data_IF_969284578130
#
_entry.id   IF_969284578130
#
_cell.length_a   1.000
_cell.length_b   1.000
_cell.length_c   1.000
_cell.angle_alpha   90.00
_cell.angle_beta   90.00
_cell.angle_gamma   90.00
#
_symmetry.space_group_name_H-M   'P 1'
#
loop_
_entity.id
_entity.type
_entity.pdbx_description
1 polymer ?
#
# COMPACT_ATOMS: atom_id res chain seq x y z
N UNK A 1 7.84 4.88 40.75
CA UNK A 1 8.00 5.62 38.88
C UNK A 1 7.22 4.57 37.90
N UNK A 2 6.75 5.64 36.94
CA UNK A 2 6.18 4.43 36.17
C UNK A 2 7.38 4.13 34.82
N UNK A 3 6.39 2.68 34.68
CA UNK A 3 7.29 1.93 33.76
C UNK A 3 7.56 2.51 32.62
N UNK A 4 9.22 2.45 32.30
CA UNK A 4 9.72 2.78 31.01
C UNK A 4 8.89 2.50 29.52
N UNK A 5 8.49 0.97 29.89
CA UNK A 5 7.51 0.63 28.86
C UNK A 5 6.31 -0.03 29.20
N UNK A 6 5.15 0.87 29.52
CA UNK A 6 3.70 0.38 30.33
C UNK A 6 3.16 -0.70 29.54
N UNK A 7 3.62 -0.70 27.63
CA UNK A 7 2.96 -1.79 27.13
C UNK A 7 3.54 -3.12 27.51
N UNK A 8 4.83 -2.96 27.78
CA UNK A 8 5.39 -4.50 27.61
C UNK A 8 4.96 -4.82 28.77
N UNK A 9 4.53 -4.47 29.75
CA UNK A 9 4.63 -4.82 31.37
C UNK A 9 3.02 -4.99 31.20
N UNK A 10 2.01 -4.41 30.64
CA UNK A 10 0.55 -5.06 30.59
C UNK A 10 0.73 -6.43 29.52
N UNK A 11 1.34 -6.89 28.51
CA UNK A 11 1.48 -7.98 27.67
C UNK A 11 1.70 -8.68 28.61
N UNK A 12 2.93 -8.91 29.42
CA UNK A 12 4.02 -9.60 30.33
C UNK A 12 2.84 -10.04 31.49
N UNK A 13 2.24 -9.20 31.89
CA UNK A 13 1.25 -9.45 32.77
C UNK A 13 -0.09 -10.28 32.38
N UNK A 14 -0.63 -9.98 31.20
CA UNK A 14 -1.90 -10.70 30.16
C UNK A 14 -1.25 -12.33 29.99
N UNK A 15 -0.07 -12.10 29.84
CA UNK A 15 0.72 -13.28 29.46
C UNK A 15 0.73 -13.99 30.85
N UNK A 16 1.26 -13.69 32.23
CA UNK A 16 1.40 -14.36 32.88
C UNK A 16 -0.15 -14.40 33.55
N UNK A 17 -1.26 -14.18 32.94
CA UNK A 17 -2.82 -14.59 33.29
C UNK A 17 -2.92 -15.77 32.61
N UNK A 18 -2.08 -15.98 31.59
CA UNK A 18 -2.92 -17.50 30.66
C UNK A 18 -4.02 -17.06 29.74
N UNK A 19 -3.40 -15.58 29.43
CA UNK A 19 -4.74 -14.92 28.42
C UNK A 19 -3.90 -14.72 26.96
N UNK A 20 -2.62 -15.57 26.96
CA UNK A 20 -1.81 -15.38 25.92
C UNK A 20 -2.38 -15.42 24.29
N UNK A 21 -3.56 -16.16 24.15
CA UNK A 21 -4.31 -16.28 23.14
C UNK A 21 -4.78 -14.48 22.68
N UNK A 22 -5.71 -14.18 23.54
CA UNK A 22 -5.98 -12.82 23.77
C UNK A 22 -5.39 -11.24 23.29
N UNK A 23 -4.21 -11.47 24.24
CA UNK A 23 -3.14 -10.71 23.64
C UNK A 23 -2.39 -10.92 22.26
N UNK A 24 -2.45 -12.00 21.93
CA UNK A 24 -2.23 -12.28 19.99
C UNK A 24 -2.98 -12.19 18.90
N UNK A 25 -4.23 -12.27 19.59
CA UNK A 25 -5.68 -11.89 18.78
C UNK A 25 -5.32 -10.85 18.79
N UNK A 26 -5.72 -9.97 19.90
CA UNK A 26 -5.40 -8.30 19.48
C UNK A 26 -4.33 -8.10 18.74
N UNK A 27 -2.88 -8.52 18.98
CA UNK A 27 -1.74 -7.55 17.57
C UNK A 27 -1.85 -8.28 16.83
N UNK A 28 -2.58 -9.36 16.29
CA UNK A 28 -2.78 -9.88 14.78
C UNK A 28 -3.40 -8.92 13.97
N UNK A 29 -4.74 -8.72 15.32
CA UNK A 29 -5.80 -8.10 14.47
C UNK A 29 -5.69 -6.57 13.92
N UNK A 30 -4.64 -5.99 14.93
CA UNK A 30 -3.64 -4.70 14.47
C UNK A 30 -3.18 -4.79 13.41
N UNK A 31 -2.71 -5.75 13.00
CA UNK A 31 -1.92 -5.84 11.98
C UNK A 31 -2.81 -6.34 10.52
N UNK A 32 -3.19 -7.12 10.68
CA UNK A 32 -4.34 -7.53 9.50
C UNK A 32 -4.86 -5.99 8.95
N UNK A 33 -5.60 -5.17 10.23
CA UNK A 33 -6.37 -4.36 10.08
C UNK A 33 -5.25 -2.83 9.53
N UNK A 34 -4.26 -2.87 9.58
CA UNK A 34 -3.21 -2.07 9.13
C UNK A 34 -2.92 -2.51 8.12
N UNK A 35 -2.46 -3.64 7.24
CA UNK A 35 -2.43 -4.34 5.71
C UNK A 35 -3.85 -3.71 5.06
N UNK A 36 -4.69 -4.35 5.51
CA UNK A 36 -5.77 -3.57 4.71
C UNK A 36 -5.71 -2.03 4.46
N UNK A 37 -5.21 -1.54 5.66
CA UNK A 37 -5.37 0.10 5.24
C UNK A 37 -4.16 0.59 3.99
N UNK A 38 -3.35 0.18 3.98
CA UNK A 38 -1.86 -0.09 3.05
C UNK A 38 -2.70 -0.81 1.84
N UNK A 39 -2.98 -1.78 1.36
CA UNK A 39 -3.54 -2.52 0.49
C UNK A 39 -4.54 -0.52 -0.20
N UNK A 40 -5.68 -0.42 0.63
CA UNK A 40 -6.34 0.55 0.12
C UNK A 40 -5.71 1.73 -0.44
N UNK A 41 -4.48 1.82 0.29
CA UNK A 41 -3.79 3.18 0.17
C UNK A 41 -3.20 3.43 -1.05
N UNK A 42 -2.64 1.96 -1.28
CA UNK A 42 -2.16 1.24 -2.69
C UNK A 42 -3.12 1.08 -4.14
N UNK A 43 -3.93 0.81 -3.57
CA UNK A 43 -5.09 0.68 -4.80
C UNK A 43 -5.57 2.32 -5.03
N UNK A 44 -5.97 3.14 -4.27
CA UNK A 44 -6.14 4.71 -4.11
C UNK A 44 -4.86 5.10 -5.23
N UNK A 45 -4.01 5.02 -4.96
CA UNK A 45 -2.79 5.89 -5.36
C UNK A 45 -2.64 5.29 -7.23
N UNK A 46 -2.84 3.76 -6.97
CA UNK A 46 -3.09 3.56 -8.56
C UNK A 46 -4.11 3.93 -9.39
N UNK A 47 -5.45 4.20 -8.63
CA UNK A 47 -6.20 4.96 -9.56
C UNK A 47 -5.69 6.38 -10.01
N UNK A 48 -5.28 7.38 -9.03
CA UNK A 48 -4.70 8.30 -9.37
C UNK A 48 -3.51 8.13 -10.39
N UNK A 49 -3.05 7.46 -10.39
CA UNK A 49 -1.90 7.27 -11.35
C UNK A 49 -2.58 7.27 -13.06
N UNK A 50 -3.79 5.95 -12.90
CA UNK A 50 -4.10 5.75 -14.41
C UNK A 50 -4.39 7.09 -14.83
N UNK A 51 -5.60 7.54 -13.92
CA UNK A 51 -5.78 9.49 -14.70
C UNK A 51 -4.74 9.75 -15.04
N UNK A 52 -3.69 10.00 -14.70
CA UNK A 52 -2.23 10.73 -14.83
C UNK A 52 -1.91 10.06 -16.20
N UNK A 53 -1.41 9.11 -16.15
CA UNK A 53 -1.09 8.39 -17.63
C UNK A 53 -2.17 8.30 -18.92
N UNK A 54 -3.54 8.68 -18.55
CA UNK A 54 -4.35 9.01 -19.25
C UNK A 54 -4.34 9.98 -19.72
N UNK A 55 -4.15 11.17 -19.40
CA UNK A 55 -4.22 12.43 -19.53
C UNK A 55 -3.06 12.70 -20.29
N UNK A 56 -1.78 12.28 -19.97
CA UNK A 56 -0.51 12.63 -21.02
C UNK A 56 -0.51 12.15 -22.21
N UNK A 57 -0.87 10.65 -21.92
CA UNK A 57 -1.43 9.63 -22.89
C UNK A 57 -2.29 10.74 -24.21
N UNK A 58 -3.30 11.19 -23.81
CA UNK A 58 -4.45 12.37 -24.60
C UNK A 58 -3.88 13.55 -24.90
N UNK A 59 -2.74 14.10 -23.91
CA UNK A 59 -1.99 15.11 -24.75
C UNK A 59 -0.78 14.94 -25.86
N UNK A 60 -0.21 13.83 -25.60
CA UNK A 60 0.59 13.00 -26.20
C UNK A 60 0.23 12.83 -27.80
N UNK A 61 -1.03 12.50 -27.90
CA UNK A 61 -1.71 11.89 -29.17
C UNK A 61 -2.20 13.70 -29.54
N UNK A 62 -2.27 14.21 -28.97
CA UNK A 62 -3.11 15.85 -29.64
C UNK A 62 -1.63 16.37 -30.09
N UNK A 63 -1.04 16.76 -29.35
CA UNK A 63 1.09 17.11 -29.66
C UNK A 63 1.34 16.65 -31.10
N UNK A 64 1.43 15.59 -31.01
CA UNK A 64 2.03 14.80 -32.45
C UNK A 64 1.37 14.90 -33.70
N UNK A 65 -0.39 15.48 -33.58
CA UNK A 65 -0.78 16.35 -34.80
C UNK A 65 -0.27 17.59 -35.19
N UNK A 66 0.42 18.42 -34.40
CA UNK A 66 0.70 19.86 -34.81
C UNK A 66 2.23 19.91 -35.63
N UNK A 67 2.37 18.79 -36.19
CA UNK A 67 3.89 18.49 -36.82
C UNK A 67 4.87 18.60 -36.24
N UNK A 68 6.28 18.73 -36.94
CA UNK A 68 7.67 18.57 -35.82
C UNK A 68 7.96 20.97 -35.85
N UNK A 69 8.14 20.54 -34.45
CA UNK A 69 8.68 21.69 -34.17
C UNK A 69 9.37 21.81 -32.47
N UNK A 70 10.93 22.12 -32.43
CA UNK A 70 11.37 21.68 -31.14
C UNK A 70 11.32 21.99 -30.27
N UNK A 71 10.25 22.89 -29.92
CA UNK A 71 9.69 23.04 -28.00
C UNK A 71 8.67 22.22 -28.25
N UNK A 72 8.16 21.77 -29.18
CA UNK A 72 7.15 20.21 -28.69
C UNK A 72 7.46 19.34 -28.72
N UNK A 73 8.82 19.06 -29.83
CA UNK A 73 9.70 17.63 -29.36
C UNK A 73 9.95 17.81 -28.42
N UNK A 74 10.48 18.59 -27.62
CA UNK A 74 11.24 18.96 -25.96
C UNK A 74 9.74 18.73 -24.89
N UNK A 75 8.75 19.02 -25.06
CA UNK A 75 7.47 18.69 -24.45
C UNK A 75 7.38 16.83 -24.64
N UNK A 76 6.77 16.93 -25.80
CA UNK A 76 7.04 15.42 -25.86
C UNK A 76 8.19 14.39 -25.44
N UNK A 77 9.13 14.38 -25.57
CA UNK A 77 10.08 13.66 -24.72
C UNK A 77 9.87 13.69 -22.95
N UNK A 78 9.97 14.87 -22.49
CA UNK A 78 9.25 14.83 -21.09
C UNK A 78 8.16 14.27 -20.65
N UNK A 79 7.01 14.40 -21.25
CA UNK A 79 5.48 13.65 -21.23
C UNK A 79 5.91 12.47 -21.12
N UNK A 80 6.83 11.93 -22.23
CA UNK A 80 6.90 10.83 -22.06
C UNK A 80 8.04 9.90 -21.28
N UNK A 81 8.79 10.88 -20.52
CA UNK A 81 9.80 10.04 -19.88
C UNK A 81 8.79 10.07 -18.51
N UNK A 82 7.94 11.11 -18.09
CA UNK A 82 7.19 11.23 -16.79
C UNK A 82 5.90 9.57 -16.77
N UNK A 83 5.82 9.56 -18.39
CA UNK A 83 4.87 8.61 -18.06
C UNK A 83 4.83 7.41 -17.87
N UNK A 84 6.27 7.65 -18.36
CA UNK A 84 7.08 5.61 -17.59
C UNK A 84 7.42 5.52 -16.50
N UNK A 85 7.96 7.05 -15.67
CA UNK A 85 7.39 7.01 -14.21
C UNK A 85 6.42 6.54 -13.55
N UNK A 86 5.45 7.10 -14.08
CA UNK A 86 4.04 6.50 -13.58
C UNK A 86 3.63 5.06 -13.90
N UNK A 87 3.96 4.55 -15.20
CA UNK A 87 4.35 3.03 -15.34
C UNK A 87 4.89 2.49 -14.19
N UNK A 88 5.99 2.95 -13.98
CA UNK A 88 7.10 2.30 -12.77
C UNK A 88 6.63 1.89 -11.85
N UNK A 89 5.92 3.26 -11.02
CA UNK A 89 5.49 3.45 -10.19
C UNK A 89 4.21 2.51 -9.71
N UNK A 90 3.18 2.29 -11.02
CA UNK A 90 2.36 1.65 -10.89
C UNK A 90 2.45 0.30 -10.55
N UNK A 91 3.55 -0.26 -11.28
CA UNK A 91 3.65 -1.50 -11.02
C UNK A 91 4.56 -1.87 -9.77
N UNK A 92 5.23 -1.31 -9.15
CA UNK A 92 5.26 -1.07 -8.01
C UNK A 92 4.46 -1.30 -6.93
N UNK A 93 3.22 0.13 -6.91
CA UNK A 93 2.50 -0.22 -6.13
C UNK A 93 1.41 -1.50 -5.89
N UNK A 94 1.59 -2.12 -6.97
CA UNK A 94 0.59 -3.61 -7.46
C UNK A 94 1.23 -4.31 -6.80
N UNK A 95 2.40 -4.17 -7.23
CA UNK A 95 2.94 -5.62 -5.77
C UNK A 95 2.59 -5.28 -4.44
N UNK A 96 3.00 -4.09 -4.32
CA UNK A 96 3.18 -4.01 -2.69
C UNK A 96 1.61 -3.81 -1.97
N UNK A 97 0.56 -3.85 -2.92
CA UNK A 97 -1.25 -4.05 -2.65
C UNK A 97 -1.21 -5.52 -2.36
N UNK A 98 -0.74 -6.26 -3.62
CA UNK A 98 -0.56 -7.75 -3.23
C UNK A 98 -0.48 -8.10 -2.32
N UNK A 99 1.16 -7.74 -1.90
CA UNK A 99 2.28 -8.41 -0.59
C UNK A 99 1.44 -7.68 0.69
N UNK A 100 0.35 -6.65 0.97
CA UNK A 100 -0.60 -5.84 1.65
C UNK A 100 -1.44 -6.94 1.82
N UNK A 101 -2.31 -7.31 0.85
CA UNK A 101 -2.95 -8.01 1.04
C UNK A 101 -2.92 -9.82 0.92
N UNK A 102 -1.41 -10.48 0.88
CA UNK A 102 -1.06 -11.94 1.82
C UNK A 102 -1.18 -11.82 3.28
N UNK A 103 -0.72 -10.67 3.20
CA UNK A 103 -0.17 -10.60 5.17
C UNK A 103 -1.63 -10.73 5.33
N UNK A 104 -2.04 -9.38 5.23
CA UNK A 104 -4.03 -9.33 5.68
C UNK A 104 -4.88 -11.02 5.68
N UNK A 105 -4.56 -11.51 4.99
CA UNK A 105 -4.89 -13.17 5.04
C UNK A 105 -4.07 -13.94 5.86
N UNK A 106 -2.94 -13.55 5.74
CA UNK A 106 -2.27 -14.95 6.51
C UNK A 106 -2.35 -14.18 8.17
N UNK A 107 -2.66 -13.56 8.82
CA UNK A 107 -2.97 -12.66 10.19
C UNK A 107 -4.61 -13.31 10.27
N UNK A 108 -5.24 -13.19 9.17
CA UNK A 108 -6.80 -13.68 9.30
C UNK A 108 -6.96 -15.00 9.78
N UNK A 109 -5.93 -15.72 8.79
CA UNK A 109 -5.60 -17.66 9.28
C UNK A 109 -5.24 -17.44 10.82
N UNK A 110 -4.40 -16.68 10.99
CA UNK A 110 -3.88 -16.87 13.06
C UNK A 110 -5.04 -16.73 13.42
N UNK A 111 -5.78 -15.56 13.51
CA UNK A 111 -6.75 -14.94 14.54
C UNK A 111 -8.03 -16.17 14.56
N UNK A 112 -8.18 -16.09 13.34
CA UNK A 112 -9.75 -17.49 13.25
C UNK A 112 -8.95 -18.69 13.99
N UNK A 113 -7.68 -19.52 14.31
CA UNK A 113 -7.20 -20.42 15.18
C UNK A 113 -7.21 -19.88 16.09
N UNK A 114 -6.73 -18.80 16.68
CA UNK A 114 -6.97 -18.42 17.82
C UNK A 114 -8.04 -18.25 18.72
N UNK A 115 -9.23 -17.56 17.99
CA UNK A 115 -10.80 -17.81 18.31
C UNK A 115 -11.01 -19.44 18.81
N UNK A 116 -10.35 -20.47 18.22
CA UNK A 116 -11.06 -21.81 18.24
C UNK A 116 -10.29 -22.51 19.80
N UNK A 117 -9.54 -21.65 20.09
CA UNK A 117 -9.03 -22.26 21.60
C UNK A 117 -9.71 -21.66 22.22
#
# INVERSE_FOLDING_TARGET
MPPKFPKLLEIANQIGDRRVEKVLEAVFCREQSAYLCDEREYNQRIEELKVRIEQRHAIYKELKKHGVDEVFDECLAELKAAEKVDFEEMGWLIRRSYAASLRADDKHRIVKKLRRF
#
